data_IF_627293320555
#
_entry.id   IF_627293320555
#
_cell.length_a   1.000
_cell.length_b   1.000
_cell.length_c   1.000
_cell.angle_alpha   90.00
_cell.angle_beta   90.00
_cell.angle_gamma   90.00
#
_symmetry.space_group_name_H-M   'P 1'
#
loop_
_entity.id
_entity.type
_entity.pdbx_description
1 polymer ?
#
# COMPACT_ATOMS: atom_id res chain seq x y z
N UNK A 1 32.06 -6.99 3.84
CA UNK A 1 30.64 -7.26 4.22
C UNK A 1 30.26 -5.69 4.34
N UNK A 2 29.70 -5.06 3.14
CA UNK A 2 29.28 -4.00 3.35
C UNK A 2 27.82 -3.59 4.10
N UNK A 3 28.12 -2.95 5.31
CA UNK A 3 26.81 -2.58 5.72
C UNK A 3 26.28 -1.25 4.81
N UNK A 4 24.88 -1.98 4.09
CA UNK A 4 24.04 -1.27 3.36
C UNK A 4 23.48 -0.66 4.42
N UNK A 5 23.71 0.84 4.33
CA UNK A 5 23.58 1.97 4.90
C UNK A 5 21.89 2.15 5.30
N UNK A 6 21.47 2.33 6.42
CA UNK A 6 19.81 2.14 6.62
C UNK A 6 19.03 3.49 5.80
N UNK A 7 18.13 3.65 4.91
CA UNK A 7 17.66 4.83 4.74
C UNK A 7 17.01 5.58 5.87
N UNK A 8 17.10 6.66 5.60
CA UNK A 8 16.31 7.20 6.87
C UNK A 8 14.94 7.54 6.56
N UNK A 9 13.95 7.87 7.48
CA UNK A 9 12.20 8.28 7.15
C UNK A 9 12.08 8.88 5.83
N UNK A 10 13.02 9.55 5.65
CA UNK A 10 11.86 11.04 4.71
C UNK A 10 12.64 10.01 2.84
N UNK A 11 14.15 9.18 3.27
CA UNK A 11 14.58 8.52 1.67
C UNK A 11 13.35 7.13 2.10
N UNK A 12 13.07 6.86 2.76
CA UNK A 12 12.30 5.22 2.63
C UNK A 12 11.05 5.67 2.03
N UNK A 13 10.42 6.99 2.77
CA UNK A 13 9.36 7.22 1.92
C UNK A 13 9.31 7.77 0.26
N UNK A 14 10.13 8.74 0.11
CA UNK A 14 10.39 8.62 -1.34
C UNK A 14 10.68 7.93 -1.95
N UNK A 15 11.44 6.86 -1.65
CA UNK A 15 11.98 5.49 -2.74
C UNK A 15 10.20 4.51 -2.72
N UNK A 16 9.59 4.32 -2.02
CA UNK A 16 8.09 4.49 -1.37
C UNK A 16 7.57 4.64 -2.34
N UNK A 17 7.62 5.94 -2.55
CA UNK A 17 6.50 6.77 -3.37
C UNK A 17 6.88 6.41 -5.15
N UNK A 18 8.58 6.67 -5.62
CA UNK A 18 9.40 6.18 -6.47
C UNK A 18 8.21 4.31 -6.81
N UNK A 19 8.83 3.51 -6.33
CA UNK A 19 8.33 2.12 -6.14
C UNK A 19 6.59 2.03 -6.54
N UNK A 20 6.04 2.95 -6.15
CA UNK A 20 4.24 3.03 -5.81
C UNK A 20 3.95 3.59 -7.57
N UNK A 21 4.74 4.41 -7.89
CA UNK A 21 4.52 5.01 -9.12
C UNK A 21 4.71 4.30 -9.91
N UNK A 22 5.79 3.72 -10.26
CA UNK A 22 6.35 2.55 -11.17
C UNK A 22 5.59 1.48 -11.15
N UNK A 23 4.69 0.59 -10.27
CA UNK A 23 3.44 -0.18 -9.92
C UNK A 23 2.63 0.48 -10.89
N UNK A 24 2.09 1.54 -10.62
CA UNK A 24 0.58 2.35 -11.00
C UNK A 24 0.86 2.40 -12.80
N UNK A 25 2.13 3.01 -13.09
CA UNK A 25 2.49 3.13 -14.86
C UNK A 25 2.23 1.89 -15.19
N UNK A 26 2.97 0.40 -14.79
CA UNK A 26 2.76 -0.50 -15.36
C UNK A 26 1.57 -1.14 -15.09
N UNK A 27 1.05 -0.84 -14.10
CA UNK A 27 -0.65 -1.58 -14.17
C UNK A 27 -1.57 -0.50 -15.20
N UNK A 28 -1.41 0.69 -15.74
CA UNK A 28 -2.31 1.53 -16.43
C UNK A 28 -1.61 0.79 -17.62
N UNK A 29 -0.33 0.80 -18.28
CA UNK A 29 0.19 0.30 -19.19
C UNK A 29 -0.76 -0.94 -19.59
N UNK A 30 -0.80 -2.02 -19.17
CA UNK A 30 -1.31 -3.62 -19.07
C UNK A 30 -2.69 -2.83 -19.12
N UNK A 31 -3.20 -2.13 -18.70
CA UNK A 31 -4.75 -2.02 -18.61
C UNK A 31 -5.16 -2.14 -19.76
N UNK A 32 -4.30 -0.86 -20.61
CA UNK A 32 -4.66 -0.11 -21.68
C UNK A 32 -4.26 -1.02 -23.00
N UNK A 33 -2.78 -1.72 -22.87
CA UNK A 33 -2.56 -2.72 -23.84
C UNK A 33 -4.06 -3.69 -23.60
N UNK A 34 -4.16 -4.01 -22.76
CA UNK A 34 -5.72 -5.28 -23.09
C UNK A 34 -7.00 -4.55 -23.05
N UNK A 35 -6.90 -3.35 -23.32
CA UNK A 35 -8.01 -2.71 -23.55
C UNK A 35 -9.19 -3.38 -22.88
N UNK A 36 -9.30 -3.11 -21.29
CA UNK A 36 -9.77 -3.52 -20.11
C UNK A 36 -10.26 -1.74 -19.31
N UNK A 37 -11.16 -1.70 -19.71
CA UNK A 37 -12.28 -0.32 -18.52
C UNK A 37 -12.46 -0.22 -17.50
N UNK A 38 -11.89 0.10 -16.48
CA UNK A 38 -12.25 -0.21 -15.00
C UNK A 38 -13.16 0.44 -14.79
N UNK A 39 -14.54 -0.11 -14.04
CA UNK A 39 -15.71 0.07 -13.97
C UNK A 39 -16.45 0.66 -12.87
N UNK A 40 -15.70 0.48 -11.91
CA UNK A 40 -15.56 1.26 -10.27
C UNK A 40 -14.69 2.09 -10.16
N UNK A 41 -14.34 2.72 -11.43
CA UNK A 41 -14.26 4.53 -11.11
C UNK A 41 -15.57 5.13 -11.63
N UNK A 42 -16.59 4.93 -12.18
CA UNK A 42 -17.26 5.72 -12.42
C UNK A 42 -18.95 5.72 -11.10
N UNK A 43 -18.87 4.54 -10.33
CA UNK A 43 -19.60 5.09 -9.55
C UNK A 43 -18.66 5.58 -8.20
N UNK A 44 -17.36 5.51 -8.16
CA UNK A 44 -16.47 6.80 -7.43
C UNK A 44 -16.78 7.97 -7.81
N UNK A 45 -16.47 7.95 -9.41
CA UNK A 45 -16.58 9.37 -10.06
C UNK A 45 -18.28 10.45 -9.51
N UNK A 46 -19.13 9.62 -9.56
CA UNK A 46 -20.61 9.77 -9.52
C UNK A 46 -20.97 10.23 -7.69
N UNK A 47 -20.44 9.97 -6.61
CA UNK A 47 -20.09 10.23 -5.60
C UNK A 47 -19.37 11.35 -5.25
N UNK A 48 -17.85 11.38 -6.01
CA UNK A 48 -16.95 12.46 -5.60
C UNK A 48 -17.75 13.96 -6.09
N UNK A 49 -18.51 14.12 -7.71
CA UNK A 49 -19.15 14.87 -8.10
C UNK A 49 -20.75 15.44 -6.91
N UNK A 50 -21.09 14.38 -6.67
CA UNK A 50 -22.50 14.85 -5.58
C UNK A 50 -21.71 15.36 -3.98
N UNK A 51 -21.16 15.04 -3.29
CA UNK A 51 -20.09 15.71 -1.85
C UNK A 51 -18.41 15.37 -2.30
N UNK A 52 -17.55 15.89 -2.99
CA UNK A 52 -16.34 15.69 -2.78
C UNK A 52 -15.72 16.06 -1.65
N UNK A 53 -16.24 16.82 -0.75
CA UNK A 53 -15.30 16.89 0.37
C UNK A 53 -15.29 15.79 1.45
N UNK A 54 -16.66 15.51 1.84
CA UNK A 54 -16.65 14.22 2.50
C UNK A 54 -16.10 12.91 2.00
N UNK A 55 -16.59 12.78 0.72
CA UNK A 55 -15.88 11.19 0.14
C UNK A 55 -14.49 11.62 -0.24
N UNK A 56 -14.26 12.63 -0.48
CA UNK A 56 -12.31 12.55 -0.80
C UNK A 56 -11.69 12.87 0.75
N UNK A 57 -12.47 13.65 1.82
CA UNK A 57 -11.77 13.01 3.01
C UNK A 57 -11.92 11.63 3.74
N UNK A 58 -12.81 11.04 3.12
CA UNK A 58 -13.27 9.52 3.54
C UNK A 58 -12.43 8.64 2.97
N UNK A 59 -11.45 8.46 1.58
CA UNK A 59 -11.43 8.32 0.37
C UNK A 59 -9.41 8.31 1.06
N UNK A 60 -9.08 9.39 1.06
CA UNK A 60 -8.04 10.15 0.71
C UNK A 60 -7.31 10.12 2.43
N UNK A 61 -7.84 9.96 3.52
CA UNK A 61 -7.43 10.00 4.82
C UNK A 61 -7.81 9.01 5.41
N UNK A 62 -9.36 9.04 6.09
CA UNK A 62 -9.50 8.56 6.12
C UNK A 62 -9.30 6.68 6.46
N UNK A 63 -9.92 6.68 5.43
CA UNK A 63 -9.72 4.90 4.86
C UNK A 63 -8.32 4.72 4.97
N UNK A 64 -7.28 5.31 3.98
CA UNK A 64 -5.86 4.63 4.46
C UNK A 64 -5.41 4.76 5.97
N UNK A 65 -6.05 5.30 6.94
CA UNK A 65 -5.60 5.20 8.20
C UNK A 65 -5.64 3.66 9.05
N UNK A 66 -7.60 3.62 8.67
CA UNK A 66 -7.88 2.44 9.08
C UNK A 66 -7.31 1.00 8.32
N UNK A 67 -6.45 1.62 6.66
CA UNK A 67 -6.17 0.02 6.11
C UNK A 67 -5.22 -0.20 6.54
N UNK A 68 -3.83 0.93 6.91
CA UNK A 68 -2.83 0.41 7.53
C UNK A 68 -2.73 0.19 9.13
N UNK A 69 -3.61 0.59 9.88
CA UNK A 69 -3.63 0.25 10.96
C UNK A 69 -4.14 -1.41 11.04
N UNK A 70 -4.98 -1.85 10.02
CA UNK A 70 -5.26 -3.08 10.00
C UNK A 70 -4.06 -4.20 9.30
N UNK A 71 -4.07 -3.65 8.45
CA UNK A 71 -2.77 -4.94 7.43
C UNK A 71 -1.35 -4.08 8.14
N UNK A 72 -1.13 -3.19 8.04
CA UNK A 72 0.48 -2.84 8.43
C UNK A 72 0.77 -2.80 10.14
N UNK A 73 -0.19 -2.47 10.91
CA UNK A 73 -0.05 -2.95 12.13
C UNK A 73 -0.75 -4.02 12.69
N UNK A 74 -1.69 -4.36 13.03
CA UNK A 74 -2.20 -5.68 12.79
C UNK A 74 -1.78 -7.28 12.39
N UNK A 75 -1.82 -7.26 10.82
CA UNK A 75 -1.33 -8.12 10.26
C UNK A 75 -0.03 -8.49 9.95
N UNK A 76 0.76 -7.60 10.06
CA UNK A 76 2.40 -7.61 9.65
C UNK A 76 3.22 -7.64 11.06
N UNK A 77 3.64 -6.06 11.47
CA UNK A 77 4.27 -5.49 12.60
C UNK A 77 4.09 -6.38 13.87
N UNK A 78 2.84 -6.31 14.45
CA UNK A 78 2.27 -7.08 15.53
C UNK A 78 3.12 -8.53 15.41
N UNK A 79 2.30 -9.31 14.49
CA UNK A 79 2.70 -10.74 14.42
C UNK A 79 4.18 -11.32 14.35
N UNK A 80 4.73 -10.56 13.33
CA UNK A 80 6.58 -10.78 13.31
C UNK A 80 7.27 -9.95 15.01
N UNK A 81 6.15 -8.78 15.34
CA UNK A 81 7.18 -8.80 16.76
C UNK A 81 6.59 -9.82 17.49
N UNK A 82 5.53 -10.48 17.66
CA UNK A 82 5.64 -11.95 18.60
C UNK A 82 6.02 -12.49 17.73
N UNK A 83 6.52 -13.19 16.69
CA UNK A 83 7.28 -14.24 16.34
C UNK A 83 8.56 -14.27 16.45
N UNK A 84 8.81 -12.89 16.62
CA UNK A 84 10.64 -13.27 16.35
C UNK A 84 11.35 -13.10 18.26
N UNK A 85 9.89 -12.87 18.53
CA UNK A 85 10.13 -13.08 20.08
C UNK A 85 9.89 -14.34 20.67
N UNK A 86 8.98 -15.36 19.73
CA UNK A 86 8.73 -16.38 20.43
C UNK A 86 9.78 -17.58 19.38
N UNK A 87 9.99 -17.38 18.57
CA UNK A 87 10.92 -18.20 17.72
C UNK A 87 12.21 -17.73 17.04
N UNK A 88 13.35 -18.10 17.85
CA UNK A 88 14.93 -17.44 17.86
C UNK A 88 15.24 -17.68 16.28
N UNK A 89 15.34 -18.54 15.67
CA UNK A 89 15.19 -18.67 13.85
C UNK A 89 14.12 -17.93 12.79
N UNK A 90 13.07 -17.45 13.41
CA UNK A 90 12.59 -16.13 12.34
C UNK A 90 12.65 -15.30 12.24
N UNK A 91 14.50 -14.69 12.37
CA UNK A 91 14.98 -13.25 12.65
C UNK A 91 15.45 -13.78 11.07
N UNK A 92 15.38 -15.02 10.41
CA UNK A 92 15.54 -14.96 8.97
C UNK A 92 14.29 -14.39 8.50
N UNK A 93 15.47 -13.35 7.16
CA UNK A 93 14.90 -12.39 6.53
C UNK A 93 13.34 -12.74 5.22
N UNK A 94 13.32 -14.58 5.51
CA UNK A 94 12.22 -15.57 5.23
C UNK A 94 11.30 -15.14 5.65
N UNK A 95 10.78 -15.31 6.96
CA UNK A 95 9.97 -15.01 8.13
C UNK A 95 9.23 -13.55 7.74
N UNK A 96 9.96 -12.47 7.87
CA UNK A 96 9.58 -11.03 7.50
C UNK A 96 9.18 -11.48 5.44
N UNK A 97 9.44 -11.53 5.23
CA UNK A 97 9.09 -11.48 3.97
C UNK A 97 7.24 -12.50 3.40
N UNK A 98 7.59 -13.42 4.59
CA UNK A 98 5.92 -14.42 4.20
C UNK A 98 5.09 -13.95 5.03
N UNK A 99 4.94 -13.39 6.40
CA UNK A 99 4.34 -12.25 6.87
C UNK A 99 3.77 -10.89 6.06
N UNK A 100 4.68 -10.50 5.45
CA UNK A 100 4.12 -9.38 4.36
C UNK A 100 3.76 -9.77 3.00
N UNK A 101 3.68 -11.18 2.59
CA UNK A 101 3.49 -11.45 1.74
C UNK A 101 1.83 -12.05 1.93
N UNK A 102 1.23 -12.71 3.33
CA UNK A 102 0.36 -12.44 3.58
C UNK A 102 -0.62 -11.06 3.94
N UNK A 103 0.01 -10.62 4.76
CA UNK A 103 -0.73 -9.10 4.87
C UNK A 103 -0.93 -8.49 3.06
N UNK A 104 0.06 -8.21 2.60
CA UNK A 104 -0.31 -7.72 1.25
C UNK A 104 -0.80 -8.54 0.14
N UNK A 105 -1.33 -10.45 0.30
CA UNK A 105 -2.44 -10.90 -0.22
C UNK A 105 -3.64 -10.75 0.51
N UNK A 106 -3.72 -10.67 1.35
CA UNK A 106 -5.34 -10.28 2.04
C UNK A 106 -5.44 -8.69 1.93
N UNK A 107 -4.91 -7.75 1.66
CA UNK A 107 -4.82 -6.33 1.13
C UNK A 107 -5.21 -6.38 -0.60
N UNK A 108 -4.96 -6.64 -1.13
CA UNK A 108 -4.87 -7.37 -2.38
C UNK A 108 -6.40 -8.03 -2.57
N UNK A 109 -7.30 -8.59 -2.18
CA UNK A 109 -7.83 -9.55 -2.48
C UNK A 109 -9.21 -8.27 -1.92
N UNK A 110 -8.88 -7.85 -0.51
CA UNK A 110 -10.10 -6.68 -0.44
C UNK A 110 -10.54 -5.77 -1.19
N UNK A 111 -9.07 -5.39 -2.08
CA UNK A 111 -9.68 -4.41 -3.28
C UNK A 111 -10.52 -4.96 -4.08
N UNK A 112 -10.73 -6.59 -4.54
CA UNK A 112 -11.82 -6.60 -5.53
C UNK A 112 -11.46 -6.80 -6.38
N UNK A 113 -10.57 -6.31 -6.90
CA UNK A 113 -9.96 -5.78 -8.85
C UNK A 113 -9.89 -7.09 -9.24
N UNK A 114 -9.70 -7.00 -10.96
CA UNK A 114 -9.65 -8.16 -12.02
C UNK A 114 -8.21 -8.83 -11.33
N UNK A 115 -7.66 -7.77 -11.16
CA UNK A 115 -5.83 -8.21 -10.92
C UNK A 115 -5.34 -7.96 -9.59
N UNK A 116 -5.18 -9.13 -9.42
CA UNK A 116 -4.54 -9.32 -7.60
C UNK A 116 -3.12 -8.56 -7.53
N UNK A 117 -2.25 -8.39 -8.73
CA UNK A 117 -0.85 -8.15 -8.66
C UNK A 117 -0.35 -7.28 -8.32
N UNK A 118 -1.18 -5.65 -8.09
CA UNK A 118 -0.60 -4.27 -8.69
C UNK A 118 -1.00 -4.43 -7.51
N UNK A 119 -2.14 -4.17 -6.52
CA UNK A 119 -2.50 -4.52 -4.91
C UNK A 119 -1.20 -4.76 -3.94
N UNK A 120 -1.35 -6.51 -4.77
CA UNK A 120 -0.31 -6.94 -4.15
C UNK A 120 1.09 -6.63 -3.84
N UNK A 121 1.50 -6.02 -5.29
CA UNK A 121 2.88 -5.28 -5.33
C UNK A 121 2.50 -3.94 -4.33
N UNK A 122 1.68 -3.24 -4.29
CA UNK A 122 1.63 -2.34 -3.44
C UNK A 122 1.38 -2.45 -1.57
N UNK A 123 0.69 -3.66 -1.67
CA UNK A 123 0.81 -3.76 0.22
C UNK A 123 2.22 -4.02 0.36
N UNK A 124 2.93 -4.91 -0.67
CA UNK A 124 4.63 -5.42 -0.52
C UNK A 124 5.91 -4.08 0.27
N UNK A 125 5.30 -3.04 -0.98
CA UNK A 125 6.05 -1.51 -0.77
C UNK A 125 5.61 -0.91 0.65
N UNK A 126 4.28 -1.21 1.01
CA UNK A 126 3.74 -0.32 1.92
C UNK A 126 3.94 -1.12 3.23
N UNK A 127 4.11 -3.05 3.18
CA UNK A 127 4.98 -3.27 4.07
C UNK A 127 6.59 -3.36 4.03
N UNK A 128 7.44 -3.10 3.28
CA UNK A 128 8.66 -2.27 3.22
C UNK A 128 8.90 -0.91 3.86
N UNK A 129 8.34 -0.27 3.28
CA UNK A 129 8.28 1.01 4.36
C UNK A 129 8.01 1.27 5.30
N UNK A 130 6.86 0.61 6.03
CA UNK A 130 6.28 0.11 8.04
C UNK A 130 7.57 -0.66 8.41
N UNK A 131 8.38 -1.41 7.71
CA UNK A 131 9.22 -2.30 8.54
C UNK A 131 10.84 -1.19 8.23
N UNK A 132 10.83 -0.20 7.40
CA UNK A 132 12.26 0.36 7.84
C UNK A 132 11.81 1.63 8.19
N UNK A 133 10.89 2.22 8.63
CA UNK A 133 10.52 3.16 9.03
C UNK A 133 9.87 3.30 10.70
N UNK A 134 8.08 3.09 10.60
CA UNK A 134 7.31 2.71 11.17
C UNK A 134 5.59 2.55 10.36
N UNK A 135 4.66 2.15 10.49
CA UNK A 135 3.25 2.50 10.23
C UNK A 135 3.03 3.76 9.98
N UNK A 136 3.08 5.08 10.39
CA UNK A 136 2.56 6.10 10.09
C UNK A 136 3.84 6.40 8.27
N UNK A 137 4.91 5.86 8.25
CA UNK A 137 5.36 6.36 7.49
C UNK A 137 4.82 5.26 5.63
N UNK A 138 3.96 4.44 6.34
CA UNK A 138 3.35 3.32 5.04
C UNK A 138 1.72 4.32 4.94
N UNK A 139 1.53 4.87 6.33
CA UNK A 139 -0.09 5.32 6.08
C UNK A 139 0.38 7.09 5.25
N UNK A 140 1.37 7.54 4.93
CA UNK A 140 1.91 8.83 4.41
C UNK A 140 1.79 8.37 3.04
N UNK A 141 2.46 7.41 2.77
CA UNK A 141 2.76 6.59 1.37
C UNK A 141 1.26 6.09 0.53
N UNK A 142 0.03 5.77 1.24
CA UNK A 142 -0.69 5.65 1.04
C UNK A 142 -1.92 6.37 0.73
N UNK A 143 -1.90 7.72 1.59
CA UNK A 143 -2.29 8.84 1.83
C UNK A 143 -2.05 9.49 0.40
N UNK A 144 -0.40 9.85 0.16
CA UNK A 144 -0.32 10.41 -1.47
C UNK A 144 -0.84 9.70 -2.19
N UNK A 145 -1.25 8.40 -2.41
CA UNK A 145 -1.21 7.18 -3.33
C UNK A 145 -2.96 7.97 -3.86
N UNK A 146 -3.40 7.75 -2.61
CA UNK A 146 -4.93 8.10 -2.68
C UNK A 146 -5.04 9.71 -2.83
N UNK A 147 -4.55 10.60 -2.26
CA UNK A 147 -4.68 12.05 -2.73
C UNK A 147 -4.39 12.26 -4.64
N UNK A 148 -3.16 11.40 -5.06
CA UNK A 148 -2.79 11.72 -6.73
C UNK A 148 -4.40 11.00 -7.25
N UNK A 149 -4.45 10.24 -7.03
CA UNK A 149 -5.82 9.28 -7.77
C UNK A 149 -6.97 10.22 -7.44
N UNK A 150 -7.49 10.72 -6.49
CA UNK A 150 -8.61 11.59 -6.21
C UNK A 150 -8.27 13.17 -7.24
N UNK A 151 -6.83 13.49 -6.97
CA UNK A 151 -6.54 14.57 -8.28
C UNK A 151 -7.01 14.15 -9.34
N UNK A 152 -6.73 13.46 -9.72
CA UNK A 152 -6.44 13.04 -11.27
C UNK A 152 -7.91 12.37 -11.69
N UNK A 153 -8.95 12.33 -10.74
CA UNK A 153 -10.35 11.60 -11.20
C UNK A 153 -11.28 13.46 -11.32
N UNK A 154 -10.38 14.45 -10.71
CA UNK A 154 -10.87 15.72 -10.18
C UNK A 154 -10.77 16.71 -11.63
N UNK A 155 -9.81 16.57 -12.52
CA UNK A 155 -9.40 17.40 -13.49
C UNK A 155 -10.39 16.57 -14.63
#
# INVERSE_FOLDING_TARGET
MTTLKRFNFVQTIALGFVLQLTIQIIFITVMVNLNITNSNNEFLLEKLTSNWLAYGTLIVLISPVVEEYINRYILFLLPLKILRKSIPYFQRNWGVFFIAMISSLIFAVFHGEQFLWPYLAMGLIYCWVSYQSNFWGSILLHISNNLLFFVLNMI
#
